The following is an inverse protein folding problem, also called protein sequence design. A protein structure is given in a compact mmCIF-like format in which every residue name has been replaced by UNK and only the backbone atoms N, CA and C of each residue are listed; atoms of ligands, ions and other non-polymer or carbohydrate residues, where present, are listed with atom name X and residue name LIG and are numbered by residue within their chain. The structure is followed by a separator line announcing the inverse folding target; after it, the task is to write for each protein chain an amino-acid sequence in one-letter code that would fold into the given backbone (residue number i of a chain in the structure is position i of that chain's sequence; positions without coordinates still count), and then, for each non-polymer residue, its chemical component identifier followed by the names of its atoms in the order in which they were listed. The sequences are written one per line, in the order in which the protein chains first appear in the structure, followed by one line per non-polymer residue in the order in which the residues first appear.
data_IF_965283144557
#
_entry.id   IF_965283144557
#
_cell.length_a   1.000
_cell.length_b   1.000
_cell.length_c   1.000
_cell.angle_alpha   90.00
_cell.angle_beta   90.00
_cell.angle_gamma   90.00
#
_symmetry.space_group_name_H-M   'P 1'
#
loop_
_entity.id
_entity.type
_entity.pdbx_description
1 polymer ?
#
# COMPACT_ATOMS: atom_id res chain seq x y z
N UNK A 1 35.07 5.78 16.67
CA UNK A 1 34.91 4.68 16.21
C UNK A 1 33.75 4.56 15.74
N UNK A 2 32.48 4.89 16.64
CA UNK A 2 31.02 4.41 16.44
C UNK A 2 30.92 5.23 15.68
N UNK A 3 31.03 6.55 15.52
CA UNK A 3 30.25 8.08 15.00
C UNK A 3 30.60 7.97 13.34
N UNK A 4 31.64 7.13 13.04
CA UNK A 4 32.19 7.02 11.64
C UNK A 4 31.46 5.77 11.21
N UNK A 5 31.05 4.59 11.76
CA UNK A 5 30.34 3.98 11.72
C UNK A 5 28.93 4.07 11.46
N UNK A 6 28.02 5.15 11.44
CA UNK A 6 26.80 5.42 12.11
C UNK A 6 27.09 6.42 10.55
N UNK A 7 27.73 7.18 10.63
CA UNK A 7 27.76 8.20 9.31
C UNK A 7 28.19 7.33 7.97
N UNK A 8 28.71 6.31 8.10
CA UNK A 8 28.98 5.53 6.98
C UNK A 8 27.79 4.54 6.59
N UNK A 9 26.67 4.21 7.76
CA UNK A 9 25.48 3.45 7.23
C UNK A 9 24.41 4.39 6.46
N UNK A 10 24.38 5.66 7.49
CA UNK A 10 23.33 6.37 6.87
C UNK A 10 24.09 6.91 4.88
N UNK A 11 25.23 7.62 4.75
CA UNK A 11 25.65 7.61 3.77
C UNK A 11 25.60 6.41 2.35
N UNK A 12 25.78 5.28 3.22
CA UNK A 12 25.27 3.95 2.08
C UNK A 12 24.00 3.35 1.97
N UNK A 13 22.82 3.80 3.12
CA UNK A 13 21.65 3.89 2.42
C UNK A 13 20.96 5.21 1.79
N UNK A 14 21.35 6.31 1.54
CA UNK A 14 21.45 7.27 1.03
C UNK A 14 21.45 6.98 -0.68
N UNK A 15 23.19 6.25 -0.65
CA UNK A 15 23.44 5.93 -1.80
C UNK A 15 22.33 4.76 -2.50
N UNK A 16 21.98 3.96 -1.50
CA UNK A 16 21.08 2.70 -2.11
C UNK A 16 20.01 3.22 -2.86
N UNK A 17 19.52 4.34 -1.85
CA UNK A 17 18.11 4.98 -2.39
C UNK A 17 18.06 5.74 -3.66
N UNK A 18 19.33 5.95 -3.95
CA UNK A 18 19.64 6.98 -5.00
C UNK A 18 19.66 6.28 -6.30
N UNK A 19 20.75 5.10 -6.32
CA UNK A 19 20.32 3.76 -7.75
C UNK A 19 19.33 3.18 -7.37
N UNK A 20 18.38 3.35 -6.52
CA UNK A 20 16.51 2.46 -6.53
C UNK A 20 15.98 3.65 -7.21
N UNK A 21 16.07 4.61 -6.77
CA UNK A 21 15.27 5.85 -7.52
C UNK A 21 15.86 6.37 -8.48
N UNK A 22 17.13 6.46 -9.30
CA UNK A 22 17.27 6.98 -10.35
C UNK A 22 17.76 8.79 -9.75
N UNK A 23 18.01 8.77 -8.83
CA UNK A 23 17.95 9.94 -8.46
C UNK A 23 19.63 10.67 -8.70
N UNK A 24 20.18 11.56 -9.93
CA UNK A 24 21.21 12.02 -10.29
C UNK A 24 21.84 10.45 -10.91
N UNK A 25 21.28 9.43 -11.05
CA UNK A 25 22.18 8.40 -12.12
C UNK A 25 20.95 7.55 -12.42
N UNK A 26 21.25 7.02 -13.19
CA UNK A 26 19.98 5.53 -13.80
C UNK A 26 19.61 4.69 -12.89
N UNK A 27 18.70 4.14 -12.65
CA UNK A 27 18.14 3.13 -11.44
C UNK A 27 18.76 1.84 -12.17
N UNK A 28 19.14 1.53 -11.01
CA UNK A 28 20.07 0.09 -10.90
C UNK A 28 19.97 -0.41 -9.74
N UNK A 29 19.24 -1.56 -9.49
CA UNK A 29 18.99 -2.09 -8.63
C UNK A 29 19.83 -2.95 -8.05
N UNK A 30 20.62 -3.68 -8.92
CA UNK A 30 22.00 -4.50 -7.93
C UNK A 30 22.91 -2.92 -7.53
N UNK A 31 23.25 -2.25 -8.14
CA UNK A 31 24.00 -1.50 -7.00
C UNK A 31 22.99 -0.62 -5.97
N UNK A 32 21.90 -0.58 -6.20
CA UNK A 32 21.01 -0.31 -5.18
C UNK A 32 21.32 -1.66 -3.96
N UNK A 33 20.93 -2.77 -4.36
CA UNK A 33 21.46 -4.00 -3.28
C UNK A 33 22.22 -3.98 -3.13
N UNK A 34 23.66 -3.57 -3.77
CA UNK A 34 25.25 -3.20 -3.06
C UNK A 34 25.05 -2.59 -2.09
N UNK A 35 24.85 -1.51 -2.07
CA UNK A 35 24.64 -0.43 -1.06
C UNK A 35 23.62 -0.36 0.28
N UNK A 36 22.53 -0.97 0.09
CA UNK A 36 21.82 -1.39 0.92
C UNK A 36 21.90 -2.54 2.00
N UNK A 37 22.94 -3.29 1.09
CA UNK A 37 23.35 -4.60 1.87
C UNK A 37 24.76 -4.54 2.89
N UNK A 38 25.87 -3.44 2.22
CA UNK A 38 26.65 -2.78 3.20
C UNK A 38 25.90 -2.08 4.19
N UNK A 39 25.01 -1.06 4.01
CA UNK A 39 24.55 -0.47 5.75
C UNK A 39 23.76 -1.49 6.67
N UNK A 40 22.63 -2.64 6.10
CA UNK A 40 22.31 -3.87 6.58
C UNK A 40 23.22 -4.38 7.06
N UNK A 41 24.36 -4.50 6.88
CA UNK A 41 25.36 -5.67 7.43
C UNK A 41 25.83 -5.27 8.77
N UNK A 42 25.91 -3.36 8.51
CA UNK A 42 26.67 -3.05 9.19
C UNK A 42 25.28 -2.49 10.78
N UNK A 43 23.95 -3.13 10.46
CA UNK A 43 23.42 -2.80 11.20
C UNK A 43 22.49 -2.00 11.33
N UNK A 44 22.33 -1.24 10.15
CA UNK A 44 21.61 0.24 9.81
C UNK A 44 19.75 -0.89 9.65
N UNK A 45 18.32 -0.49 10.59
CA UNK A 45 17.57 -1.33 10.52
C UNK A 45 16.99 -0.87 9.11
N UNK A 46 17.09 0.29 8.40
CA UNK A 46 16.16 1.14 7.36
C UNK A 46 16.70 0.77 6.17
N UNK A 47 18.08 0.41 6.09
CA UNK A 47 18.52 -0.52 4.88
C UNK A 47 18.35 -1.85 5.02
N UNK A 48 18.54 -2.54 6.27
CA UNK A 48 17.88 -3.79 6.73
C UNK A 48 16.25 -4.13 5.63
N UNK A 49 15.34 -3.09 5.98
CA UNK A 49 14.24 -3.08 5.72
C UNK A 49 14.51 -2.65 4.34
N UNK A 50 14.93 -1.76 3.52
CA UNK A 50 15.21 -1.66 2.10
C UNK A 50 15.04 -2.50 1.66
N UNK A 51 16.55 -3.39 1.75
CA UNK A 51 16.97 -4.98 1.59
C UNK A 51 16.06 -5.71 1.17
N UNK A 52 15.22 -5.93 2.54
CA UNK A 52 14.59 -6.85 2.49
C UNK A 52 12.98 -6.70 1.50
N UNK A 53 12.86 -5.43 1.13
CA UNK A 53 11.85 -5.13 -0.38
C UNK A 53 12.01 -5.21 -1.31
N UNK A 54 13.71 -4.86 -1.56
CA UNK A 54 14.25 -5.53 -2.65
C UNK A 54 14.86 -6.78 -3.11
N UNK A 55 14.61 -7.28 -2.19
CA UNK A 55 14.99 -8.72 -2.13
C UNK A 55 13.22 -9.47 -2.85
N UNK A 56 12.66 -9.34 -1.96
CA UNK A 56 11.11 -9.37 -2.16
C UNK A 56 10.52 -9.27 -3.55
N UNK A 57 11.49 -7.71 -4.18
CA UNK A 57 10.84 -7.80 -5.59
C UNK A 57 11.72 -8.45 -6.46
N UNK A 58 12.66 -9.28 -6.17
CA UNK A 58 13.43 -10.14 -7.72
C UNK A 58 12.98 -11.84 -6.79
N UNK A 59 11.96 -11.90 -5.92
CA UNK A 59 11.50 -13.09 -5.66
C UNK A 59 12.43 -13.95 -4.16
N UNK A 60 13.16 -13.41 -3.87
CA UNK A 60 14.02 -14.15 -2.73
C UNK A 60 13.41 -14.15 -1.91
N UNK A 61 12.36 -14.58 -1.33
CA UNK A 61 11.63 -14.47 0.17
C UNK A 61 12.12 -14.69 1.23
N UNK A 62 12.87 -15.86 1.04
CA UNK A 62 13.60 -16.45 2.31
C UNK A 62 14.76 -15.71 2.92
N UNK A 63 15.62 -14.97 2.18
CA UNK A 63 16.42 -13.77 2.23
C UNK A 63 15.67 -12.33 2.66
N UNK A 64 15.01 -12.27 2.18
CA UNK A 64 13.91 -10.61 2.12
C UNK A 64 13.38 -10.73 3.69
N UNK A 65 12.64 -12.13 4.43
CA UNK A 65 12.05 -12.22 5.96
C UNK A 65 13.36 -12.38 6.60
N UNK A 66 14.40 -12.81 6.34
CA UNK A 66 15.36 -12.71 7.37
C UNK A 66 15.87 -11.54 7.85
N UNK A 67 15.89 -10.53 6.55
CA UNK A 67 16.26 -9.24 6.41
C UNK A 67 15.16 -8.49 7.60
N UNK A 68 14.30 -8.44 7.28
CA UNK A 68 12.89 -7.92 7.86
C UNK A 68 12.56 -8.53 9.14
N UNK A 69 13.38 -9.11 9.70
CA UNK A 69 13.28 -10.01 10.79
C UNK A 69 14.44 -9.22 11.76
N UNK A 70 15.77 -9.00 11.38
CA UNK A 70 16.78 -8.51 11.70
C UNK A 70 15.97 -7.04 11.90
N UNK A 71 15.35 -6.35 11.01
CA UNK A 71 14.76 -4.86 11.32
C UNK A 71 13.96 -4.64 12.00
N UNK A 72 13.00 -5.97 12.40
CA UNK A 72 12.09 -5.58 13.59
C UNK A 72 12.68 -5.74 14.21
N UNK A 73 13.44 -6.30 14.54
CA UNK A 73 14.02 -6.90 16.25
C UNK A 73 14.96 -6.01 17.01
N UNK A 74 15.22 -4.85 15.65
CA UNK A 74 15.98 -3.53 16.03
C UNK A 74 14.81 -2.51 16.14
N UNK A 75 13.22 -3.08 16.12
CA UNK A 75 12.38 -1.99 16.40
C UNK A 75 12.30 -1.15 15.58
N UNK A 76 12.49 -1.39 13.88
CA UNK A 76 12.12 -1.13 12.94
C UNK A 76 10.38 -1.56 12.19
N UNK A 77 9.02 -0.94 12.81
CA UNK A 77 7.97 -0.68 12.67
C UNK A 77 7.02 -1.46 11.26
N UNK A 78 8.14 -0.56 10.22
CA UNK A 78 7.69 -0.72 8.85
C UNK A 78 7.90 -2.27 8.63
N UNK A 79 9.03 -3.12 9.17
CA UNK A 79 9.67 -4.18 8.94
C UNK A 79 8.49 -4.95 9.69
N UNK A 80 8.28 -5.13 10.80
CA UNK A 80 7.23 -5.66 11.69
C UNK A 80 6.07 -5.50 10.67
N UNK A 81 5.24 -4.61 10.48
CA UNK A 81 4.19 -4.48 9.89
C UNK A 81 4.08 -5.34 8.56
N UNK A 82 5.61 -5.45 7.82
CA UNK A 82 5.44 -5.92 6.73
C UNK A 82 5.49 -7.89 6.75
N UNK A 83 6.42 -8.27 7.70
CA UNK A 83 6.32 -9.59 8.20
C UNK A 83 5.05 -10.18 8.43
N UNK A 84 4.42 -9.40 9.47
CA UNK A 84 2.67 -9.54 9.92
C UNK A 84 2.03 -9.45 8.49
N UNK A 85 1.91 -8.68 7.49
CA UNK A 85 1.39 -9.18 6.18
C UNK A 85 1.63 -10.23 5.50
N UNK A 86 3.13 -10.21 5.54
CA UNK A 86 3.57 -12.13 4.87
C UNK A 86 2.65 -12.88 5.48
N UNK A 87 2.83 -13.20 6.84
CA UNK A 87 2.48 -14.36 7.78
C UNK A 87 0.96 -14.49 7.29
N UNK A 88 0.47 -13.43 7.52
CA UNK A 88 -1.58 -13.49 6.97
C UNK A 88 -1.51 -13.88 5.77
N UNK A 89 -0.78 -13.23 4.86
CA UNK A 89 -1.65 -13.39 3.11
C UNK A 89 -1.45 -14.87 2.67
N UNK A 90 0.01 -15.43 3.36
CA UNK A 90 0.38 -16.83 3.69
C UNK A 90 1.12 -17.28 1.48
N UNK A 91 1.07 -16.36 1.24
CA UNK A 91 1.54 -16.32 -0.41
C UNK A 91 2.98 -16.74 -0.87
N UNK A 92 3.70 -16.04 -0.37
CA UNK A 92 5.69 -16.42 -0.33
C UNK A 92 6.08 -16.61 0.83
N UNK A 93 5.34 -16.97 2.11
CA UNK A 93 5.83 -17.65 2.79
C UNK A 93 4.67 -18.63 3.68
N UNK A 94 4.51 -19.63 4.29
CA UNK A 94 3.66 -20.30 5.28
C UNK A 94 3.06 -19.57 5.79
N UNK A 95 1.62 -19.77 5.97
CA UNK A 95 0.71 -18.55 6.72
C UNK A 95 0.79 -19.47 8.31
N UNK A 96 0.87 -17.98 9.27
CA UNK A 96 1.28 -18.12 10.40
C UNK A 96 0.45 -16.94 10.80
N UNK A 97 -0.81 -17.22 11.68
CA UNK A 97 -1.45 -16.50 11.96
C UNK A 97 -1.41 -15.66 13.59
N UNK A 98 -0.59 -16.35 14.25
CA UNK A 98 -0.02 -16.23 15.63
C UNK A 98 1.57 -15.49 15.41
N UNK A 99 2.15 -15.61 14.40
CA UNK A 99 3.16 -14.32 14.54
C UNK A 99 2.49 -13.08 13.61
N UNK A 100 1.80 -13.06 12.81
CA UNK A 100 1.47 -12.44 12.21
C UNK A 100 0.86 -11.35 13.32
N UNK A 101 0.00 -11.83 14.20
CA UNK A 101 -0.32 -11.18 15.24
C UNK A 101 0.97 -10.44 16.27
N UNK A 102 1.58 -11.26 16.55
CA UNK A 102 2.74 -10.70 17.17
C UNK A 102 3.78 -9.43 16.44
N UNK A 103 3.68 -9.80 15.49
CA UNK A 103 4.58 -8.53 14.37
C UNK A 103 3.44 -7.45 14.16
N UNK A 104 2.27 -7.60 14.02
CA UNK A 104 1.42 -6.54 13.60
C UNK A 104 1.30 -5.80 15.23
N UNK A 105 1.50 -6.39 16.24
CA UNK A 105 0.96 -5.62 17.40
C UNK A 105 2.00 -5.29 17.85
N UNK A 106 3.27 -5.56 17.87
CA UNK A 106 4.47 -4.83 17.89
C UNK A 106 4.75 -3.39 17.32
N UNK A 107 4.31 -3.74 15.74
CA UNK A 107 4.09 -2.81 14.78
C UNK A 107 3.16 -1.37 15.22
N UNK A 108 1.85 -1.77 15.87
CA UNK A 108 0.91 -1.15 16.22
C UNK A 108 1.27 -0.74 17.40
N UNK A 109 1.80 -0.93 18.36
CA UNK A 109 1.89 -0.42 19.63
C UNK A 109 3.38 0.46 19.59
N UNK A 110 4.59 0.41 18.42
CA UNK A 110 5.01 1.35 17.91
C UNK A 110 4.40 2.68 16.90
N UNK A 111 3.20 2.50 16.98
CA UNK A 111 2.81 3.91 16.19
C UNK A 111 2.11 3.35 15.15
N UNK A 112 2.58 2.67 13.88
CA UNK A 112 2.02 1.97 12.58
C UNK A 112 0.74 2.29 12.19
N UNK A 113 0.10 3.55 11.60
CA UNK A 113 -1.41 3.24 11.69
C UNK A 113 -1.66 2.10 10.81
N UNK A 114 -0.85 1.42 9.88
CA UNK A 114 -1.36 0.65 8.68
C UNK A 114 -1.70 -0.75 10.28
N UNK A 115 -0.59 -0.83 10.70
CA UNK A 115 -0.62 -2.13 11.99
C UNK A 115 -1.92 -2.37 12.65
N UNK A 116 -1.81 -0.93 13.11
CA UNK A 116 -3.31 -0.78 13.79
C UNK A 116 -4.68 -1.39 13.40
N UNK A 117 -4.58 -0.42 11.77
CA UNK A 117 -6.26 -0.43 11.02
C UNK A 117 -6.08 -2.14 10.88
N UNK A 118 -4.70 -2.70 10.33
CA UNK A 118 -4.89 -4.28 9.97
C UNK A 118 -5.16 -5.23 11.37
N UNK A 119 -4.60 -4.67 12.33
CA UNK A 119 -5.67 -5.37 13.58
C UNK A 119 -7.02 -5.44 13.65
N UNK A 120 -6.96 -4.35 13.25
CA UNK A 120 -8.65 -3.34 13.86
C UNK A 120 -9.42 -4.75 13.37
N UNK A 121 -9.27 -4.49 11.92
CA UNK A 121 -9.69 -5.66 10.46
C UNK A 121 -10.09 -7.16 11.26
N UNK A 122 -8.66 -7.54 11.79
CA UNK A 122 -8.23 -9.34 11.99
C UNK A 122 -9.08 -9.05 13.24
N UNK A 123 -9.98 -8.23 14.40
CA UNK A 123 -10.33 -8.56 15.91
C UNK A 123 -11.97 -8.16 14.73
N UNK A 124 -12.13 -7.46 13.87
CA UNK A 124 -13.31 -6.99 13.90
C UNK A 124 -13.93 -8.83 13.07
N UNK A 125 -13.41 -9.07 11.95
CA UNK A 125 -13.62 -10.22 11.21
C UNK A 125 -13.41 -11.55 11.90
N UNK A 126 -12.71 -11.65 13.08
CA UNK A 126 -12.41 -13.44 13.73
C UNK A 126 -11.70 -14.16 12.63
N UNK A 127 -11.24 -13.56 11.43
CA UNK A 127 -10.96 -14.56 10.47
C UNK A 127 -9.38 -15.65 10.48
N UNK A 128 -8.73 -15.19 11.24
CA UNK A 128 -7.18 -15.80 11.73
C UNK A 128 -7.04 -15.10 13.46
N UNK A 129 -8.08 -14.68 14.51
CA UNK A 129 -8.00 -14.41 15.33
C UNK A 129 -9.38 -14.55 15.92
N UNK A 130 -9.46 -14.35 17.22
CA UNK A 130 -11.03 -14.73 18.18
C UNK A 130 -11.52 -13.24 17.70
N UNK A 131 -12.66 -13.34 17.35
CA UNK A 131 -13.64 -11.86 17.19
C UNK A 131 -13.57 -11.26 18.39
N UNK A 132 -13.05 -10.23 18.41
CA UNK A 132 -13.26 -8.78 19.36
C UNK A 132 -13.80 -7.53 18.99
N UNK A 133 -14.94 -7.40 19.15
CA UNK A 133 -15.49 -5.67 18.88
C UNK A 133 -14.75 -4.61 19.20
N UNK A 134 -14.16 -4.96 20.90
CA UNK A 134 -13.63 -4.07 21.68
C UNK A 134 -12.38 -3.48 21.38
N UNK A 135 -11.78 -4.79 21.15
CA UNK A 135 -10.32 -4.34 20.64
C UNK A 135 -10.49 -3.97 19.00
N UNK A 136 -11.23 -4.41 18.47
CA UNK A 136 -10.71 -3.70 16.50
C UNK A 136 -11.58 -2.45 16.50
N UNK A 137 -12.40 -1.74 18.00
CA UNK A 137 -12.52 -0.65 18.32
C UNK A 137 -11.19 0.48 18.30
N UNK A 138 -10.78 -0.35 19.63
CA UNK A 138 -9.41 0.45 20.21
C UNK A 138 -8.42 1.12 19.27
N UNK A 139 -8.09 -0.44 18.45
CA UNK A 139 -7.36 -0.22 17.24
C UNK A 139 -7.74 0.80 16.27
N UNK A 140 -8.76 0.65 15.71
CA UNK A 140 -8.98 1.61 14.68
C UNK A 140 -9.21 3.05 15.13
N UNK A 141 -9.18 3.22 16.11
CA UNK A 141 -9.57 4.78 17.41
C UNK A 141 -7.64 5.06 17.07
N UNK A 142 -6.87 4.37 17.35
CA UNK A 142 -5.41 4.66 17.70
C UNK A 142 -4.82 4.87 16.08
N UNK A 143 -5.84 4.02 15.22
CA UNK A 143 -5.22 4.43 13.29
C UNK A 143 -6.23 5.80 12.93
N UNK A 144 -7.35 5.55 13.53
CA UNK A 144 -8.15 7.19 12.76
C UNK A 144 -7.51 8.41 13.74
N UNK A 145 -7.26 8.42 14.95
CA UNK A 145 -5.98 9.40 15.90
C UNK A 145 -5.05 10.02 14.66
N UNK A 146 -4.10 8.76 13.87
CA UNK A 146 -2.90 9.24 12.84
C UNK A 146 -3.56 9.71 11.40
N UNK A 147 -5.07 9.87 11.17
CA UNK A 147 -5.62 10.13 10.02
C UNK A 147 -5.84 9.61 9.18
N UNK A 148 -5.91 8.04 9.64
CA UNK A 148 -6.32 7.14 8.78
C UNK A 148 -7.70 7.10 8.37
N UNK A 149 -8.41 7.69 7.63
CA UNK A 149 -9.59 7.26 6.86
C UNK A 149 -10.21 6.20 6.83
N UNK A 150 -9.92 4.96 6.68
CA UNK A 150 -10.54 3.93 6.50
C UNK A 150 -10.56 3.33 7.36
N UNK A 151 -9.58 3.96 8.69
CA UNK A 151 -10.07 3.35 9.98
C UNK A 151 -11.36 4.23 10.61
N UNK A 152 -11.23 5.77 10.92
CA UNK A 152 -12.73 6.35 10.34
C UNK A 152 -13.51 5.69 10.59
N UNK A 153 -13.60 5.30 9.00
CA UNK A 153 -14.67 5.11 8.30
C UNK A 153 -15.42 3.70 9.19
N UNK A 154 -14.97 2.78 9.99
CA UNK A 154 -15.22 1.96 10.49
C UNK A 154 -15.65 2.42 12.26
N UNK A 155 -14.99 3.65 12.43
CA UNK A 155 -15.51 3.77 13.40
C UNK A 155 -17.07 4.41 14.26
N UNK A 156 -17.26 5.00 12.64
CA UNK A 156 -18.06 5.52 12.12
C UNK A 156 -19.25 4.52 12.05
N UNK A 157 -19.27 3.21 11.44
CA UNK A 157 -20.14 2.41 11.20
C UNK A 157 -19.63 0.37 11.94
N UNK A 158 -19.34 1.08 12.99
CA UNK A 158 -18.96 -0.54 14.04
C UNK A 158 -20.26 -0.80 14.56
N UNK A 159 -21.33 0.49 14.80
CA UNK A 159 -22.28 -0.09 15.59
C UNK A 159 -23.46 -0.22 14.32
N UNK A 160 -22.94 -0.04 13.77
CA UNK A 160 -24.47 -0.46 12.02
C UNK A 160 -24.26 -2.12 11.94
N UNK A 161 -25.61 -2.28 12.27
CA UNK A 161 -26.11 -4.09 12.38
C UNK A 161 -25.83 -4.83 10.82
N UNK A 162 -24.54 -3.92 10.27
CA UNK A 162 -24.21 -5.11 8.97
C UNK A 162 -22.88 -5.92 9.43
N UNK A 163 -23.26 -6.75 8.72
CA UNK A 163 -21.64 -7.59 8.81
C UNK A 163 -20.15 -7.05 8.39
N UNK A 164 -19.53 -7.59 8.96
CA UNK A 164 -18.01 -7.20 9.27
C UNK A 164 -17.65 -7.41 7.52
N UNK A 165 -18.13 -8.08 6.57
CA UNK A 165 -17.26 -8.23 5.41
C UNK A 165 -18.37 -7.10 4.51
N UNK A 166 -19.65 -6.62 4.60
CA UNK A 166 -20.25 -5.29 3.81
C UNK A 166 -19.62 -4.25 4.27
N UNK A 167 -18.88 -3.87 5.29
CA UNK A 167 -18.00 -3.18 6.04
C UNK A 167 -16.52 -2.87 5.08
N UNK A 168 -15.87 -4.23 4.96
CA UNK A 168 -14.95 -4.26 4.30
C UNK A 168 -14.93 -4.16 3.29
N UNK A 169 -16.03 -4.37 2.50
CA UNK A 169 -16.16 -4.64 0.88
C UNK A 169 -16.50 -2.79 0.82
N UNK A 170 -17.18 -2.00 1.40
CA UNK A 170 -17.18 -0.23 0.82
C UNK A 170 -16.20 -0.01 1.53
N UNK A 171 -14.86 -0.47 2.38
CA UNK A 171 -13.41 0.16 2.12
C UNK A 171 -12.49 -0.02 1.27
N UNK A 172 -12.88 -1.58 0.39
CA UNK A 172 -12.35 -1.76 -0.84
C UNK A 172 -12.72 -0.90 -1.98
N UNK A 173 -13.65 -0.13 -1.88
CA UNK A 173 -14.26 0.46 -2.89
C UNK A 173 -13.63 1.73 -2.06
N UNK A 174 -13.79 2.19 -1.39
CA UNK A 174 -13.23 3.50 -0.91
C UNK A 174 -11.65 3.78 -1.72
N UNK A 175 -11.15 2.91 -1.25
CA UNK A 175 -9.99 2.52 -1.30
C UNK A 175 -9.44 3.23 -3.13
N UNK A 176 -10.44 1.95 -3.82
CA UNK A 176 -9.89 1.74 -5.32
C UNK A 176 -10.86 3.58 -5.93
N UNK A 177 -11.55 4.28 -5.23
CA UNK A 177 -11.99 5.04 -5.98
C UNK A 177 -11.08 6.47 -5.17
N UNK A 178 -10.76 6.37 -3.86
CA UNK A 178 -9.32 7.18 -3.80
C UNK A 178 -8.39 7.22 -4.93
N UNK A 179 -7.69 5.82 -5.01
CA UNK A 179 -6.53 6.02 -6.20
C UNK A 179 -7.21 6.48 -7.34
N UNK A 180 -8.75 5.89 -8.05
CA UNK A 180 -8.77 6.62 -9.46
C UNK A 180 -8.81 8.74 -8.95
N UNK A 181 -8.86 9.06 -7.72
CA UNK A 181 -9.10 10.57 -7.64
C UNK A 181 -7.83 11.05 -7.90
N UNK A 182 -6.95 10.01 -7.37
CA UNK A 182 -5.47 10.71 -6.86
C UNK A 182 -4.80 10.65 -8.58
N UNK A 183 -5.15 10.02 -8.93
CA UNK A 183 -4.64 9.46 -10.81
C UNK A 183 -5.04 9.98 -11.50
N UNK A 184 -5.81 11.26 -11.13
CA UNK A 184 -6.52 12.61 -11.81
C UNK A 184 -5.08 13.63 -12.09
N UNK A 185 -4.17 13.13 -11.24
CA UNK A 185 -3.04 14.29 -11.74
C UNK A 185 -2.25 13.11 -12.88
N UNK A 186 -2.65 12.44 -13.41
CA UNK A 186 -2.21 11.99 -14.43
C UNK A 186 -1.32 12.69 -15.37
N UNK A 187 -0.46 12.73 -15.85
CA UNK A 187 0.20 13.35 -16.71
C UNK A 187 -0.26 13.25 -18.13
N UNK A 188 -1.10 14.41 -18.94
CA UNK A 188 -1.48 14.25 -20.80
C UNK A 188 -0.80 13.05 -20.97
N UNK A 189 -2.04 11.90 -21.19
CA UNK A 189 -1.47 10.60 -22.01
C UNK A 189 -1.05 10.94 -23.53
N UNK A 190 0.02 10.18 -23.66
CA UNK A 190 0.97 9.94 -25.13
C UNK A 190 -0.28 9.90 -25.86
N UNK A 191 -0.20 11.01 -27.05
CA UNK A 191 -1.08 10.21 -28.07
C UNK A 191 -0.88 9.02 -28.97
N UNK A 192 -2.26 8.47 -28.49
CA UNK A 192 -2.45 7.04 -28.97
C UNK A 192 -3.23 6.14 -27.88
N UNK A 193 -3.28 6.47 -26.57
CA UNK A 193 -3.80 5.94 -25.34
C UNK A 193 -5.60 5.70 -25.85
N UNK A 194 -5.87 6.90 -26.46
CA UNK A 194 -7.25 7.29 -26.69
C UNK A 194 -8.31 5.81 -27.12
N UNK A 195 -7.74 4.46 -27.26
CA UNK A 195 -8.70 3.79 -27.57
C UNK A 195 -8.82 2.98 -25.99
N UNK A 196 -8.02 2.89 -25.23
CA UNK A 196 -8.96 2.03 -24.27
C UNK A 196 -9.47 3.25 -23.26
N UNK A 197 -9.50 4.26 -23.25
CA UNK A 197 -10.45 5.12 -22.31
C UNK A 197 -11.92 5.08 -23.28
N UNK A 198 -11.89 4.99 -24.04
CA UNK A 198 -13.16 4.70 -24.97
C UNK A 198 -14.17 3.75 -24.60
N UNK A 199 -13.60 2.66 -24.59
CA UNK A 199 -14.17 1.22 -24.25
C UNK A 199 -14.86 1.63 -22.47
N UNK A 200 -13.73 1.90 -21.80
CA UNK A 200 -13.93 2.29 -20.50
C UNK A 200 -14.45 3.16 -20.35
N UNK A 201 -15.17 4.17 -20.87
CA UNK A 201 -16.10 5.31 -20.55
C UNK A 201 -17.57 4.77 -21.51
N UNK A 202 -17.58 4.12 -22.35
CA UNK A 202 -18.53 3.26 -22.80
C UNK A 202 -19.11 1.87 -21.97
N UNK A 203 -18.08 1.58 -21.67
CA UNK A 203 -19.02 0.71 -20.31
C UNK A 203 -19.31 1.00 -18.72
N UNK A 204 -18.85 2.23 -19.20
CA UNK A 204 -19.37 2.94 -17.27
C UNK A 204 -20.73 4.05 -17.74
N UNK A 205 -20.53 4.47 -19.24
CA UNK A 205 -21.98 4.96 -19.83
C UNK A 205 -22.91 3.64 -20.07
N UNK A 206 -22.81 2.16 -20.98
CA UNK A 206 -23.84 1.42 -20.22
C UNK A 206 -24.65 1.20 -19.08
N UNK A 207 -23.56 0.96 -18.34
CA UNK A 207 -23.81 0.37 -16.44
C UNK A 207 -24.91 1.87 -16.11
N UNK A 208 -24.36 2.74 -16.20
CA UNK A 208 -25.06 4.10 -15.81
C UNK A 208 -26.52 3.96 -16.46
N UNK A 209 -26.65 3.49 -17.95
CA UNK A 209 -28.11 3.65 -18.82
C UNK A 209 -28.71 2.22 -17.85
N UNK A 210 -28.35 1.34 -17.79
CA UNK A 210 -28.85 0.47 -16.74
C UNK A 210 -29.09 0.13 -15.77
N UNK A 211 -28.83 1.51 -14.78
CA UNK A 211 -28.58 1.56 -13.55
C UNK A 211 -30.07 2.69 -13.11
N UNK A 212 -30.75 3.43 -14.79
CA UNK A 212 -31.97 4.06 -14.31
C UNK A 212 -31.49 5.79 -15.03
N UNK A 213 -29.97 6.03 -15.03
CA UNK A 213 -29.73 7.26 -15.30
C UNK A 213 -29.78 7.69 -16.23
N UNK A 214 -30.92 8.49 -17.02
CA UNK A 214 -30.66 9.69 -18.19
C UNK A 214 -28.96 9.71 -18.95
N UNK A 215 -28.84 9.99 -19.46
CA UNK A 215 -27.83 10.35 -20.15
C UNK A 215 -27.79 11.89 -20.19
N UNK A 216 -26.01 12.39 -19.71
CA UNK A 216 -26.33 13.89 -19.95
C UNK A 216 -26.23 14.57 -20.93
N UNK A 217 -27.22 15.25 -21.66
CA UNK A 217 -27.29 16.07 -22.87
C UNK A 217 -26.37 16.95 -23.47
N UNK A 218 -25.40 17.07 -22.35
CA UNK A 218 -24.25 18.15 -22.52
C UNK A 218 -23.04 17.60 -23.40
N UNK A 219 -22.94 16.26 -23.09
CA UNK A 219 -21.53 15.10 -23.95
C UNK A 219 -22.07 14.97 -25.53
N UNK A 220 -22.86 15.37 -26.15
CA UNK A 220 -23.11 14.98 -27.67
C UNK A 220 -22.59 16.36 -28.60
N UNK A 221 -22.45 17.69 -27.89
CA UNK A 221 -21.92 19.07 -28.63
C UNK A 221 -20.20 19.20 -28.92
N UNK A 222 -19.46 18.06 -27.74
CA UNK A 222 -18.34 17.68 -27.99
C UNK A 222 -17.55 17.27 -29.01
N UNK A 223 -18.15 15.84 -29.52
CA UNK A 223 -18.21 15.22 -30.60
C UNK A 223 -18.08 14.97 -32.00
N UNK A 224 -19.15 16.45 -32.14
CA UNK A 224 -19.54 16.93 -34.00
C UNK A 224 -18.72 18.13 -34.24
N UNK A 225 -17.56 18.63 -33.49
CA UNK A 225 -16.95 20.14 -33.52
C UNK A 225 -15.48 19.48 -34.41
N UNK A 226 -14.98 17.85 -34.67
CA UNK A 226 -13.75 17.75 -35.47
C UNK A 226 -13.41 17.19 -36.85
N UNK A 227 -15.23 17.32 -37.47
CA UNK A 227 -14.88 17.15 -38.86
C UNK A 227 -15.96 18.10 -39.93
N UNK A 228 -14.74 18.97 -39.74
CA UNK A 228 -14.92 19.92 -41.28
C UNK A 228 -13.90 21.13 -41.25
N UNK A 229 -13.52 21.02 -41.76
CA UNK A 229 -12.17 21.72 -42.75
C UNK A 229 -11.09 21.27 -43.62
N UNK A 230 -11.63 20.76 -44.34
CA UNK A 230 -10.25 20.18 -45.50
C UNK A 230 -10.35 20.15 -46.85
N UNK A 231 -10.82 20.56 -47.61
CA UNK A 231 -11.14 20.87 -49.05
C UNK A 231 -11.41 22.67 -49.17
N UNK A 232 -9.93 22.81 -49.90
CA UNK A 232 -10.20 23.67 -51.20
C UNK A 232 -8.23 24.31 -51.38
#
# INVERSE_FOLDING_TARGET
EQLWDTGFTVAAHQLGKCWRDGMGVLPDDEQAELWFRRAAEAGHDFSQYALGKLLQSQKQMEEAVSWYEKAAEQGNLWAAYRLGKLYLEGKDVSKNAARAVEYLTDAAQAGNQYAQYTLGKLYLTGEDVTQDREQAYRWFWESALQGNEYAQFFLDHINDNRSPNVLLSATRLLHHMGRIFQDNSIPPCPPGSQRADRKLLQKIRQKKIAMGHKPDDHEEEQTMGGMTMGGM
#
